data_IF_311902302969
#
_entry.id   IF_311902302969
#
_cell.length_a   1.000
_cell.length_b   1.000
_cell.length_c   1.000
_cell.angle_alpha   90.00
_cell.angle_beta   90.00
_cell.angle_gamma   90.00
#
_symmetry.space_group_name_H-M   'P 1'
#
loop_
_entity.id
_entity.type
_entity.pdbx_description
1 polymer ?
#
# COMPACT_ATOMS: atom_id res chain seq x y z
N UNK A 1 8.32 -5.79 1.79
CA UNK A 1 7.42 -6.94 1.18
C UNK A 1 7.03 -6.77 -0.47
N UNK A 2 6.90 -7.38 -1.64
CA UNK A 2 6.51 -7.04 -3.02
C UNK A 2 6.49 -8.03 -3.75
N UNK A 3 5.89 -8.17 -4.57
CA UNK A 3 5.95 -9.17 -5.87
C UNK A 3 6.85 -8.80 -6.74
N UNK A 4 7.35 -8.08 -6.84
CA UNK A 4 8.09 -8.03 -8.01
C UNK A 4 9.54 -8.09 -7.27
N UNK A 5 10.66 -9.36 -7.30
CA UNK A 5 11.77 -9.36 -6.64
C UNK A 5 12.94 -8.53 -7.61
N UNK A 6 13.05 -7.81 -8.43
CA UNK A 6 13.92 -6.98 -8.87
C UNK A 6 13.62 -5.04 -7.96
N UNK A 7 12.43 -5.25 -7.80
CA UNK A 7 11.79 -3.85 -6.43
C UNK A 7 12.64 -4.47 -5.38
N UNK A 8 12.31 -6.01 -4.63
CA UNK A 8 13.29 -6.07 -3.16
C UNK A 8 14.49 -5.59 -3.33
N UNK A 9 15.34 -6.59 -4.89
CA UNK A 9 16.41 -5.88 -4.98
C UNK A 9 17.12 -4.28 -4.71
N UNK A 10 16.48 -3.57 -5.51
CA UNK A 10 16.77 -2.29 -5.82
C UNK A 10 16.17 -1.68 -4.17
N UNK A 11 15.50 -2.12 -3.45
CA UNK A 11 14.86 -1.46 -2.42
C UNK A 11 16.64 -1.62 -1.18
N UNK A 12 16.58 -3.49 -0.91
CA UNK A 12 17.60 -3.56 -0.12
C UNK A 12 19.22 -2.96 -0.42
N UNK A 13 19.55 -3.15 -1.73
CA UNK A 13 21.07 -1.98 -2.38
C UNK A 13 20.95 -0.66 -1.71
N UNK A 14 19.83 0.44 -2.14
CA UNK A 14 19.73 1.44 -1.44
C UNK A 14 19.57 1.68 0.13
N UNK A 15 18.91 0.72 0.41
CA UNK A 15 18.76 0.78 1.78
C UNK A 15 20.21 0.36 2.63
N UNK A 16 20.73 -0.83 2.08
CA UNK A 16 22.02 -1.40 2.79
C UNK A 16 21.81 -2.65 3.11
N UNK A 17 22.02 -4.00 2.33
CA UNK A 17 21.64 -5.02 2.87
C UNK A 17 22.19 -5.74 4.43
N UNK A 18 22.68 -4.74 5.08
CA UNK A 18 23.00 -4.69 6.25
C UNK A 18 21.67 -4.43 7.49
N UNK A 19 20.61 -3.54 6.59
CA UNK A 19 19.86 -2.91 7.44
C UNK A 19 18.14 -3.81 6.73
N UNK A 20 18.81 -4.87 6.06
CA UNK A 20 17.19 -5.44 5.50
C UNK A 20 17.66 -6.91 5.98
N UNK A 21 16.88 -7.52 7.20
CA UNK A 21 16.67 -8.84 7.47
C UNK A 21 15.98 -9.72 6.31
N UNK A 22 14.77 -9.61 6.05
CA UNK A 22 14.18 -10.18 5.31
C UNK A 22 13.76 -9.32 3.85
N UNK A 23 13.90 -10.58 2.77
CA UNK A 23 12.68 -10.00 1.22
C UNK A 23 11.88 -10.65 1.37
N UNK A 24 10.64 -10.38 1.29
CA UNK A 24 9.51 -11.41 1.10
C UNK A 24 8.64 -10.74 0.07
N UNK A 25 8.65 -11.83 -0.38
CA UNK A 25 7.98 -11.57 -2.54
C UNK A 25 6.64 -12.43 -1.74
N UNK A 26 5.87 -11.30 -1.66
CA UNK A 26 4.59 -11.86 -1.37
C UNK A 26 3.01 -10.82 -1.82
N UNK A 27 1.85 -11.50 -2.30
CA UNK A 27 0.62 -10.60 -3.11
C UNK A 27 -0.10 -10.03 -1.34
N UNK A 28 0.11 -8.65 -1.65
CA UNK A 28 -0.31 -7.85 -0.31
C UNK A 28 -1.97 -8.08 -0.13
N UNK A 29 -2.46 -8.95 -1.31
CA UNK A 29 -3.89 -9.16 -1.26
C UNK A 29 -3.88 -10.85 -0.52
N UNK A 30 -3.36 -11.49 -0.49
CA UNK A 30 -2.99 -12.29 -0.02
C UNK A 30 -3.04 -12.40 1.70
N UNK A 31 -3.50 -13.40 2.51
CA UNK A 31 -3.59 -13.19 3.84
C UNK A 31 -1.63 -13.37 3.94
N UNK A 32 -0.94 -12.98 5.28
CA UNK A 32 0.22 -13.09 5.68
C UNK A 32 0.14 -14.19 6.49
N UNK A 33 1.87 -14.68 6.30
CA UNK A 33 2.16 -16.02 6.75
C UNK A 33 1.87 -15.33 8.26
N UNK A 34 1.32 -16.62 8.68
CA UNK A 34 1.12 -16.47 10.61
C UNK A 34 2.48 -15.95 11.54
N UNK A 35 3.45 -16.35 10.64
CA UNK A 35 4.64 -16.16 11.32
C UNK A 35 4.73 -14.65 11.70
N UNK A 36 4.34 -13.86 10.55
CA UNK A 36 4.37 -12.19 10.58
C UNK A 36 3.67 -11.58 11.56
N UNK A 37 2.55 -12.57 12.08
CA UNK A 37 1.52 -11.88 12.81
C UNK A 37 2.01 -11.08 14.25
N UNK A 38 1.65 -9.74 14.44
CA UNK A 38 1.84 -9.32 15.58
C UNK A 38 3.74 -9.25 15.85
N UNK A 39 4.29 -8.99 14.85
CA UNK A 39 6.00 -9.00 14.75
C UNK A 39 6.38 -7.63 14.41
N UNK A 40 5.05 -6.69 14.23
CA UNK A 40 6.09 -5.42 13.35
C UNK A 40 5.48 -4.64 14.38
N UNK A 41 6.54 -3.25 14.86
CA UNK A 41 5.97 -1.92 15.56
C UNK A 41 5.81 -0.88 14.54
N UNK A 42 6.07 -0.80 13.37
CA UNK A 42 5.62 -0.08 12.43
C UNK A 42 5.80 -0.93 11.14
N UNK A 43 4.49 -0.31 10.07
CA UNK A 43 4.64 -0.95 9.03
C UNK A 43 4.44 0.37 8.28
N UNK A 44 5.73 0.73 6.88
CA UNK A 44 5.27 2.07 5.96
C UNK A 44 4.71 1.45 4.71
N UNK A 45 3.66 1.94 4.43
CA UNK A 45 2.80 1.79 2.73
C UNK A 45 2.67 2.99 2.10
N UNK A 46 3.83 3.47 1.49
CA UNK A 46 4.17 4.57 0.75
C UNK A 46 3.98 4.30 -1.21
N UNK A 47 2.72 4.82 -1.40
CA UNK A 47 2.33 4.91 -2.93
C UNK A 47 2.07 3.73 -3.58
N UNK A 48 1.63 2.12 -2.07
CA UNK A 48 1.35 0.94 -2.82
C UNK A 48 -0.37 1.15 -3.61
N UNK A 49 -0.80 1.95 -2.62
CA UNK A 49 -2.77 1.60 -2.20
C UNK A 49 -3.46 1.93 -4.05
N UNK A 50 -2.73 2.83 -4.15
CA UNK A 50 -3.37 3.77 -5.73
C UNK A 50 -2.73 3.05 -6.91
N UNK A 51 -1.79 1.86 -6.87
CA UNK A 51 -1.43 1.11 -8.03
C UNK A 51 -2.32 -0.49 -7.57
N UNK A 52 -2.76 -0.62 -6.65
CA UNK A 52 -3.19 -1.82 -6.50
C UNK A 52 -4.73 -1.65 -7.29
N UNK A 53 -5.05 -3.03 -8.02
CA UNK A 53 -6.16 -3.23 -8.88
C UNK A 53 -7.34 -3.07 -8.11
N UNK A 54 -8.80 -2.52 -8.26
CA UNK A 54 -9.78 -2.72 -7.51
C UNK A 54 -10.35 -1.03 -7.17
N UNK A 55 -11.24 -1.27 -6.43
CA UNK A 55 -11.36 0.10 -5.64
C UNK A 55 -11.39 0.04 -4.22
N UNK A 56 -11.25 1.60 -4.09
CA UNK A 56 -10.54 1.95 -1.88
C UNK A 56 -11.42 0.35 -1.19
N UNK A 57 -12.83 0.10 -1.49
CA UNK A 57 -13.32 -0.84 -0.40
C UNK A 57 -12.64 -2.20 -0.60
N UNK A 58 -11.91 -2.85 -1.88
CA UNK A 58 -11.76 -3.95 -2.21
C UNK A 58 -10.23 -3.74 -1.92
N UNK A 59 -9.45 -2.84 -1.41
CA UNK A 59 -8.03 -3.00 -0.84
C UNK A 59 -8.59 -2.57 0.89
N UNK A 60 -9.22 -2.95 1.40
CA UNK A 60 -9.70 -2.94 2.89
C UNK A 60 -8.62 -4.38 3.50
N UNK A 61 -8.47 -5.55 2.42
CA UNK A 61 -7.58 -6.76 3.04
C UNK A 61 -6.51 -6.36 3.10
N UNK A 62 -6.22 -5.57 2.27
CA UNK A 62 -3.86 -4.99 2.51
C UNK A 62 -4.38 -3.99 3.59
N UNK A 63 -5.48 -3.66 4.29
CA UNK A 63 -5.05 -2.81 5.48
C UNK A 63 -5.16 -3.73 6.46
N UNK A 64 -6.13 -4.90 6.65
CA UNK A 64 -7.00 -5.83 7.27
C UNK A 64 -5.30 -6.66 7.72
N UNK A 65 -4.54 -6.81 6.48
CA UNK A 65 -3.47 -7.96 6.40
C UNK A 65 -2.06 -7.70 7.29
N UNK A 66 -1.92 -5.72 6.67
CA UNK A 66 -1.15 -4.73 7.52
C UNK A 66 -1.18 -4.82 8.91
N UNK A 67 -2.58 -4.33 9.68
CA UNK A 67 -3.42 -4.44 11.12
C UNK A 67 -2.63 -5.60 11.76
N UNK A 68 -3.36 -6.77 10.82
CA UNK A 68 -2.84 -8.32 11.94
C UNK A 68 -1.15 -8.50 11.62
N UNK A 69 -0.48 -7.96 11.72
CA UNK A 69 1.17 -8.12 11.36
C UNK A 69 1.63 -7.24 12.36
N UNK A 70 0.93 -5.94 12.45
CA UNK A 70 1.41 -5.15 13.68
C UNK A 70 0.93 -5.56 15.17
N UNK A 71 2.37 -5.25 16.12
CA UNK A 71 1.60 -5.08 17.55
C UNK A 71 0.36 -4.75 17.92
N UNK A 72 0.15 -4.89 19.06
CA UNK A 72 -0.72 -4.02 19.58
C UNK A 72 -1.07 -3.08 19.98
N UNK A 73 0.13 -1.87 19.96
CA UNK A 73 1.03 -0.62 19.93
C UNK A 73 1.45 -0.35 18.43
N UNK A 74 1.34 -1.15 17.43
CA UNK A 74 2.17 -1.08 15.99
C UNK A 74 1.45 0.04 15.65
N UNK A 75 2.14 0.84 14.52
CA UNK A 75 1.56 1.77 13.64
C UNK A 75 1.60 1.54 12.37
N UNK A 76 0.78 1.58 11.41
CA UNK A 76 0.17 1.77 10.08
C UNK A 76 0.92 3.54 9.82
N UNK A 77 1.88 3.61 8.86
CA UNK A 77 1.85 5.03 8.36
C UNK A 77 2.01 5.20 6.74
N UNK A 78 1.97 5.98 6.05
CA UNK A 78 2.11 6.17 4.42
C UNK A 78 1.49 6.91 3.84
N UNK A 79 1.24 6.86 2.17
CA UNK A 79 0.83 7.77 2.02
C UNK A 79 -0.01 7.41 0.35
N UNK A 80 -0.79 7.90 -0.05
CA UNK A 80 -1.73 7.45 -1.56
C UNK A 80 -1.67 8.49 -2.28
N UNK A 81 -2.24 8.29 -3.29
CA UNK A 81 -2.68 9.14 -4.09
C UNK A 81 -4.48 8.64 -4.24
N UNK A 82 -4.99 10.22 -4.27
CA UNK A 82 -6.37 10.06 -3.76
C UNK A 82 -6.76 10.12 -5.88
N UNK A 83 -7.74 9.59 -6.18
CA UNK A 83 -8.70 10.15 -7.67
C UNK A 83 -10.14 10.64 -7.63
N UNK A 84 -10.67 10.51 -5.99
CA UNK A 84 -11.68 11.31 -6.00
C UNK A 84 -12.34 12.07 -4.86
N UNK A 85 -12.73 13.09 -4.96
CA UNK A 85 -13.00 14.08 -4.24
C UNK A 85 -11.66 15.51 -4.00
N UNK A 86 -10.85 14.98 -4.53
CA UNK A 86 -9.04 15.64 -4.71
C UNK A 86 -9.29 16.45 -6.12
N UNK A 87 -8.62 18.38 -6.36
CA UNK A 87 -8.87 18.96 -6.92
C UNK A 87 -6.95 18.85 -7.67
N UNK A 88 -6.40 17.83 -8.50
CA UNK A 88 -5.63 17.67 -9.09
C UNK A 88 -5.03 18.90 -10.25
N UNK A 89 -4.17 19.51 -9.96
CA UNK A 89 -3.55 20.76 -10.65
C UNK A 89 -3.46 19.87 -12.70
N UNK A 90 -3.61 20.81 -13.43
CA UNK A 90 -3.21 20.34 -14.94
C UNK A 90 -2.29 19.12 -15.77
N UNK A 91 -1.61 19.39 -14.83
CA UNK A 91 -0.29 18.06 -15.07
C UNK A 91 -0.43 16.62 -13.91
N UNK A 92 -1.06 17.12 -13.19
CA UNK A 92 -1.65 16.07 -12.32
C UNK A 92 -2.97 15.37 -12.79
N UNK A 93 -3.95 15.78 -12.96
CA UNK A 93 -5.23 15.00 -14.11
C UNK A 93 -4.57 14.36 -15.20
N UNK A 94 -3.70 15.16 -16.17
CA UNK A 94 -2.78 14.44 -17.22
C UNK A 94 -2.05 13.05 -16.91
N UNK A 95 -1.13 13.32 -16.22
CA UNK A 95 -1.07 11.74 -15.06
C UNK A 95 -1.74 10.99 -14.56
N UNK A 96 -2.29 11.45 -14.08
CA UNK A 96 -3.74 10.61 -13.39
C UNK A 96 -4.71 9.92 -14.42
N UNK A 97 -5.01 10.61 -15.83
CA UNK A 97 -5.56 10.04 -16.62
C UNK A 97 -4.67 8.80 -17.57
N UNK A 98 -3.50 9.28 -17.69
CA UNK A 98 -2.51 8.26 -18.32
C UNK A 98 -2.17 7.05 -17.95
N UNK A 99 -2.10 6.94 -16.29
CA UNK A 99 -1.50 6.13 -15.43
C UNK A 99 -2.66 4.85 -15.26
N UNK A 100 -3.94 5.29 -14.96
CA UNK A 100 -5.19 5.06 -15.41
C UNK A 100 -5.65 3.96 -16.18
N UNK A 101 -5.66 5.07 -17.57
CA UNK A 101 -5.89 4.57 -18.74
C UNK A 101 -4.43 3.41 -19.15
N UNK A 102 -2.81 3.53 -18.76
CA UNK A 102 -1.78 2.14 -18.77
C UNK A 102 -2.40 1.00 -17.50
N UNK A 103 -3.44 1.53 -16.26
CA UNK A 103 -2.98 0.24 -15.89
C UNK A 103 -2.65 0.41 -14.73
N UNK A 104 -0.87 1.55 -14.70
CA UNK A 104 -0.33 1.84 -13.42
C UNK A 104 -1.26 2.51 -12.53
N UNK A 105 -2.22 3.05 -12.50
CA UNK A 105 -3.16 3.31 -10.96
C UNK A 105 -4.69 2.78 -11.55
N UNK A 106 -4.97 2.07 -10.23
CA UNK A 106 -6.32 2.31 -10.17
C UNK A 106 -7.17 2.75 -9.09
N UNK A 107 -7.56 3.92 -9.26
CA UNK A 107 -7.49 4.93 -8.15
C UNK A 107 -8.81 6.00 -8.44
N UNK A 108 -9.31 5.87 -9.76
CA UNK A 108 -10.50 6.90 -9.56
C UNK A 108 -11.06 7.19 -8.95
N UNK A 109 -11.38 6.18 -8.37
CA UNK A 109 -12.68 6.15 -7.42
C UNK A 109 -12.23 5.94 -5.88
N UNK A 110 -10.47 6.63 -5.56
CA UNK A 110 -10.67 6.41 -4.33
C UNK A 110 -10.43 7.31 -3.75
N UNK A 111 -11.33 7.60 -2.49
CA UNK A 111 -11.42 8.98 -2.23
C UNK A 111 -10.74 8.94 -0.69
N UNK A 112 -11.17 10.01 0.05
CA UNK A 112 -11.01 10.19 1.42
C UNK A 112 -11.39 9.71 2.68
N UNK A 113 -12.55 9.21 2.24
CA UNK A 113 -14.27 8.99 2.91
C UNK A 113 -13.99 7.53 2.97
N UNK A 114 -13.14 6.92 1.73
CA UNK A 114 -13.58 5.60 1.50
C UNK A 114 -11.80 4.73 2.28
N UNK A 115 -10.80 6.07 1.92
CA UNK A 115 -9.52 5.70 2.64
C UNK A 115 -9.85 5.81 4.30
N UNK A 116 -10.47 6.82 4.72
CA UNK A 116 -11.29 6.67 6.40
C UNK A 116 -11.50 5.60 6.94
N UNK A 117 -12.54 4.97 6.33
CA UNK A 117 -13.29 4.04 6.29
C UNK A 117 -12.99 2.76 6.31
N UNK A 118 -12.34 2.09 5.52
CA UNK A 118 -11.71 0.95 5.70
C UNK A 118 -10.60 1.14 6.61
N UNK A 119 -9.61 1.80 7.06
CA UNK A 119 -8.83 2.53 8.02
C UNK A 119 -9.08 1.92 9.56
N UNK A 120 -10.74 3.00 9.34
CA UNK A 120 -11.35 2.44 10.96
C UNK A 120 -11.85 1.05 11.17
N UNK A 121 -11.99 0.70 9.99
CA UNK A 121 -12.60 -1.08 10.27
C UNK A 121 -11.61 -1.58 10.36
N UNK A 122 -10.40 -1.00 11.06
CA UNK A 122 -9.25 -2.29 11.43
C UNK A 122 -7.95 -1.71 12.62
N UNK A 123 -8.33 -0.40 12.76
CA UNK A 123 -7.31 0.56 13.59
C UNK A 123 -8.83 1.65 14.39
#
# INVERSE_FOLDING_TARGET
>A
MDLNEASLNAASTRAGESKIKHKISHDVFETYPAALHGQFDSISMFYLLHCLPGNISTKSCVIRNAAQALTDDGTLYGATILGDGVVHNSFGQKLMRIYNQKGIFSNTKDSEEGLTHILSEHF
#
